data_IF_199440636787
#
_entry.id   IF_199440636787
#
_cell.length_a   1.000
_cell.length_b   1.000
_cell.length_c   1.000
_cell.angle_alpha   90.00
_cell.angle_beta   90.00
_cell.angle_gamma   90.00
#
_symmetry.space_group_name_H-M   'P 1'
#
loop_
_entity.id
_entity.type
_entity.pdbx_description
1 polymer ?
#
# COMPACT_ATOMS: atom_id res chain seq x y z
N UNK A 1 -6.15 -24.32 17.30
CA UNK A 1 -5.68 -22.89 17.62
C UNK A 1 -7.07 -22.26 16.20
N UNK A 2 -7.34 -21.28 16.82
CA UNK A 2 -8.92 -20.35 15.92
C UNK A 2 -8.02 -19.66 15.15
N UNK A 3 -8.57 -19.67 13.92
CA UNK A 3 -8.09 -18.82 12.52
C UNK A 3 -9.27 -17.41 12.84
N UNK A 4 -8.78 -16.33 12.69
CA UNK A 4 -9.80 -15.45 12.38
C UNK A 4 -10.27 -15.43 11.03
N UNK A 5 -11.81 -15.22 11.16
CA UNK A 5 -12.02 -14.57 9.77
C UNK A 5 -12.06 -13.50 9.31
N UNK A 6 -12.23 -13.05 8.04
CA UNK A 6 -11.88 -11.77 7.79
C UNK A 6 -12.65 -10.66 7.97
N UNK A 7 -13.93 -11.40 8.43
CA UNK A 7 -15.01 -10.19 8.88
C UNK A 7 -14.77 -9.63 10.51
N UNK A 8 -13.92 -10.93 11.53
CA UNK A 8 -13.41 -10.41 12.56
C UNK A 8 -12.21 -9.69 12.51
N UNK A 9 -11.61 -10.04 11.65
CA UNK A 9 -10.48 -9.15 10.76
C UNK A 9 -10.57 -7.68 10.46
N UNK A 10 -11.87 -7.92 9.65
CA UNK A 10 -12.43 -6.32 9.75
C UNK A 10 -12.95 -5.01 10.70
N UNK A 11 -13.67 -6.13 11.69
CA UNK A 11 -14.34 -5.75 12.81
C UNK A 11 -13.10 -5.03 13.67
N UNK A 12 -12.41 -6.17 13.81
CA UNK A 12 -10.96 -5.38 14.89
C UNK A 12 -10.30 -4.12 14.13
N UNK A 13 -10.02 -4.27 12.95
CA UNK A 13 -9.35 -2.70 12.12
C UNK A 13 -9.97 -1.89 12.48
N UNK A 14 -11.53 -1.92 12.13
CA UNK A 14 -12.60 -1.01 12.34
C UNK A 14 -12.59 -0.47 14.18
N UNK A 15 -12.51 -1.36 15.00
CA UNK A 15 -12.60 -0.80 15.96
C UNK A 15 -11.11 -0.62 16.45
N UNK A 16 -9.86 -0.63 15.89
CA UNK A 16 -8.67 0.26 15.99
C UNK A 16 -8.49 1.46 15.35
N UNK A 17 -9.41 1.80 14.09
CA UNK A 17 -9.17 2.74 13.76
C UNK A 17 -9.94 4.19 14.43
N UNK A 18 -11.14 3.56 15.28
CA UNK A 18 -12.08 4.41 16.02
C UNK A 18 -11.25 4.95 17.34
N UNK A 19 -10.44 3.51 17.82
CA UNK A 19 -9.94 4.10 19.01
C UNK A 19 -8.92 5.31 18.80
N UNK A 20 -8.18 5.44 17.37
CA UNK A 20 -7.17 6.04 16.97
C UNK A 20 -7.67 7.45 16.91
N UNK A 21 -8.60 7.41 16.04
CA UNK A 21 -10.02 8.52 15.85
C UNK A 21 -10.15 9.36 17.34
N UNK A 22 -10.46 8.78 18.08
CA UNK A 22 -10.79 9.12 19.93
C UNK A 22 -9.06 9.35 20.14
N UNK A 23 -8.44 9.53 19.83
CA UNK A 23 -7.09 9.74 20.68
C UNK A 23 -6.76 10.66 19.87
N UNK A 24 -6.44 11.43 19.00
CA UNK A 24 -6.49 12.04 17.78
C UNK A 24 -7.87 13.48 18.48
N UNK A 25 -9.23 12.58 18.36
CA UNK A 25 -10.05 13.93 19.13
C UNK A 25 -9.51 14.44 20.45
N UNK A 26 -9.13 13.73 21.32
CA UNK A 26 -8.64 13.83 22.91
C UNK A 26 -7.26 14.92 22.61
N UNK A 27 -6.63 14.93 21.44
CA UNK A 27 -5.72 15.73 21.48
C UNK A 27 -5.50 17.18 20.69
N UNK A 28 -6.89 17.16 20.06
CA UNK A 28 -7.03 18.26 19.31
C UNK A 28 -7.92 19.37 20.35
N UNK A 29 -8.78 18.40 21.29
CA UNK A 29 -9.48 19.18 22.64
C UNK A 29 -8.63 19.63 23.68
N UNK A 30 -7.24 19.40 23.92
CA UNK A 30 -6.36 18.98 24.76
C UNK A 30 -5.77 20.52 24.77
N UNK A 31 -5.27 20.80 23.67
CA UNK A 31 -4.30 21.82 22.94
C UNK A 31 -4.52 22.99 22.18
N UNK A 32 -5.33 23.92 22.53
CA UNK A 32 -5.91 25.03 21.64
C UNK A 32 -4.62 24.97 20.29
N UNK A 33 -5.04 25.23 19.31
CA UNK A 33 -4.35 25.22 18.24
C UNK A 33 -3.46 24.01 17.75
N UNK A 34 -3.56 22.88 18.13
CA UNK A 34 -2.83 21.49 17.68
C UNK A 34 -4.05 20.87 17.11
N UNK A 35 -3.99 21.00 15.47
CA UNK A 35 -5.41 20.61 14.51
C UNK A 35 -4.93 19.49 13.92
N UNK A 36 -5.61 18.47 13.81
CA UNK A 36 -5.97 16.75 12.78
C UNK A 36 -5.35 18.01 11.47
N UNK A 37 -4.85 18.60 11.39
CA UNK A 37 -4.06 19.25 9.99
C UNK A 37 -2.66 18.51 9.53
N UNK A 38 -2.10 18.16 11.27
CA UNK A 38 -0.92 17.59 11.41
C UNK A 38 -1.03 15.95 10.72
N UNK A 39 -1.79 15.27 10.93
CA UNK A 39 -1.65 14.05 11.43
C UNK A 39 -2.35 13.62 10.11
N UNK A 40 -2.92 14.26 9.22
CA UNK A 40 -3.68 13.78 7.74
C UNK A 40 -2.24 13.64 6.91
N UNK A 41 -1.37 14.63 6.68
CA UNK A 41 -0.49 14.32 5.59
C UNK A 41 0.43 13.28 6.35
N UNK A 42 0.91 12.95 7.33
CA UNK A 42 1.51 11.73 8.04
C UNK A 42 0.82 10.67 7.74
N UNK A 43 -0.93 10.02 7.75
CA UNK A 43 -1.65 9.26 7.25
C UNK A 43 -1.59 9.13 5.77
N UNK A 44 -1.63 9.87 5.27
CA UNK A 44 -1.25 10.01 3.31
C UNK A 44 -0.40 9.20 3.66
N UNK A 45 0.87 9.15 3.96
CA UNK A 45 2.31 9.25 3.87
C UNK A 45 2.32 7.53 3.99
N UNK A 46 1.94 7.34 5.28
CA UNK A 46 1.73 5.86 5.99
C UNK A 46 0.77 4.68 4.84
N UNK A 47 -0.47 5.58 4.19
CA UNK A 47 -1.15 4.85 3.50
C UNK A 47 -1.15 4.74 2.03
N UNK A 48 0.30 5.49 1.32
CA UNK A 48 0.90 5.36 0.36
C UNK A 48 -0.45 6.19 -0.48
N UNK A 49 -1.32 6.72 -0.60
CA UNK A 49 -2.64 6.76 -1.33
C UNK A 49 -2.10 7.44 -2.54
N UNK A 50 -0.95 8.09 -2.43
CA UNK A 50 -0.64 9.23 -3.36
C UNK A 50 0.48 8.27 -4.25
N UNK A 51 0.60 7.01 -3.84
CA UNK A 51 1.84 6.17 -4.43
C UNK A 51 1.04 5.32 -5.58
N UNK A 52 2.42 5.61 -6.65
CA UNK A 52 1.83 4.42 -7.72
C UNK A 52 2.41 3.20 -7.26
N UNK A 53 2.28 2.85 -6.22
CA UNK A 53 2.69 1.20 -5.90
C UNK A 53 0.60 0.49 -5.68
N UNK A 54 1.18 -0.68 -5.77
CA UNK A 54 0.05 -1.14 -5.34
C UNK A 54 -0.78 -1.57 -3.79
N UNK A 55 -1.40 -1.35 -3.85
CA UNK A 55 -2.00 -1.18 -2.26
C UNK A 55 -1.38 -2.85 -1.23
N UNK A 56 -1.22 -2.41 -0.10
CA UNK A 56 -0.86 -3.72 0.93
C UNK A 56 -1.37 -3.54 1.57
N UNK A 57 -1.79 -4.86 2.17
CA UNK A 57 -2.26 -4.45 3.85
C UNK A 57 -1.70 -4.01 5.13
N UNK A 58 -0.30 -3.77 5.16
CA UNK A 58 0.44 -2.97 6.15
C UNK A 58 -0.41 -1.45 5.78
N UNK A 59 -0.79 -0.90 4.58
CA UNK A 59 -1.08 0.79 4.25
C UNK A 59 -2.56 0.56 4.80
N UNK A 60 -3.53 -0.32 4.82
CA UNK A 60 -4.67 -0.64 5.38
C UNK A 60 -5.03 -0.09 6.32
N UNK A 61 -5.12 -0.25 7.54
CA UNK A 61 -5.30 0.35 8.51
C UNK A 61 -5.20 1.67 8.41
N UNK A 62 -3.86 2.48 7.99
CA UNK A 62 -3.95 4.30 7.61
C UNK A 62 -5.10 4.56 6.68
N UNK A 63 -4.98 3.67 5.59
CA UNK A 63 -6.41 4.40 5.02
C UNK A 63 -8.12 4.69 5.43
N UNK A 64 -7.97 3.15 6.20
CA UNK A 64 -9.29 3.20 7.04
C UNK A 64 -9.42 4.15 8.30
N UNK A 65 -8.24 4.87 8.70
CA UNK A 65 -8.25 5.82 9.96
C UNK A 65 -8.45 7.40 9.10
N UNK A 66 -8.24 7.28 7.98
CA UNK A 66 -8.24 8.73 6.83
C UNK A 66 -9.64 8.76 6.42
N UNK A 67 -10.51 7.68 5.84
CA UNK A 67 -11.79 7.56 5.91
C UNK A 67 -12.61 8.19 7.66
N UNK A 68 -12.08 7.54 8.53
CA UNK A 68 -12.89 7.91 10.05
C UNK A 68 -12.30 9.99 10.08
N UNK A 69 -11.47 9.69 9.49
CA UNK A 69 -11.13 11.59 9.65
C UNK A 69 -12.10 12.38 8.52
N UNK A 70 -12.50 11.81 7.53
CA UNK A 70 -13.42 12.17 6.50
C UNK A 70 -14.65 12.59 7.04
N UNK A 71 -15.64 12.82 6.21
CA UNK A 71 -17.00 13.09 6.29
C UNK A 71 -17.99 11.84 6.88
N UNK A 72 -17.57 10.95 6.40
CA UNK A 72 -18.26 9.45 6.23
C UNK A 72 -17.47 8.58 6.76
N UNK A 73 -17.92 7.45 8.03
CA UNK A 73 -17.07 6.54 8.27
C UNK A 73 -17.23 5.07 7.54
N UNK A 74 -16.18 4.01 7.12
CA UNK A 74 -15.68 2.91 6.53
C UNK A 74 -17.84 2.20 7.27
N UNK A 75 -18.19 1.21 5.96
CA UNK A 75 -19.15 0.63 6.07
C UNK A 75 -18.20 -1.00 6.55
N UNK A 76 -18.96 -1.68 7.55
CA UNK A 76 -17.71 -3.02 7.89
C UNK A 76 -18.13 -3.63 6.43
N UNK A 77 -19.06 -3.86 5.55
CA UNK A 77 -19.17 -4.62 4.31
C UNK A 77 -18.27 -4.29 3.47
N UNK A 78 -17.84 -2.88 3.28
CA UNK A 78 -16.95 -2.25 2.38
C UNK A 78 -15.34 -2.83 3.02
N UNK A 79 -15.30 -2.90 3.99
CA UNK A 79 -13.64 -3.13 4.73
C UNK A 79 -13.86 -4.77 4.51
N UNK A 80 -14.74 -5.84 4.60
CA UNK A 80 -14.44 -6.86 4.50
C UNK A 80 -14.42 -6.75 2.82
N UNK A 81 -14.70 -6.49 2.07
CA UNK A 81 -14.82 -6.80 0.77
C UNK A 81 -13.27 -6.22 0.15
N UNK A 82 -12.67 -5.19 0.53
CA UNK A 82 -11.43 -4.72 0.39
C UNK A 82 -10.73 -5.63 0.73
N UNK A 83 -10.69 -5.91 2.40
CA UNK A 83 -9.27 -7.35 2.62
C UNK A 83 -9.54 -8.18 1.70
N UNK A 84 -10.65 -8.85 1.47
CA UNK A 84 -10.41 -10.27 0.68
C UNK A 84 -9.78 -9.70 -0.60
N UNK A 85 -10.10 -8.59 -0.93
CA UNK A 85 -9.42 -8.14 -2.55
C UNK A 85 -7.59 -7.49 -2.11
N UNK A 86 -7.35 -7.59 -1.31
CA UNK A 86 -6.12 -7.06 -1.30
C UNK A 86 -5.59 -8.51 -0.32
N UNK A 87 -6.12 -9.63 0.23
CA UNK A 87 -5.75 -11.03 0.46
C UNK A 87 -5.75 -11.79 -0.69
N UNK A 88 -6.47 -11.96 -1.85
CA UNK A 88 -6.82 -12.44 -3.32
C UNK A 88 -5.65 -11.93 -3.69
N UNK A 89 -4.82 -10.48 -4.14
CA UNK A 89 -3.79 -9.81 -4.67
C UNK A 89 -2.27 -10.11 -3.47
N UNK A 90 -2.14 -10.64 -2.67
CA UNK A 90 -1.30 -11.25 -2.33
C UNK A 90 -1.30 -12.36 -2.68
N UNK A 91 -1.89 -13.53 -2.88
CA UNK A 91 -2.02 -14.76 -3.00
C UNK A 91 -1.66 -14.55 -4.45
N UNK A 92 -1.51 -13.80 -5.44
CA UNK A 92 -1.39 -13.59 -6.95
C UNK A 92 0.10 -12.91 -7.23
N UNK A 93 0.44 -12.35 -5.99
CA UNK A 93 2.13 -11.43 -6.47
C UNK A 93 3.20 -12.15 -5.68
N UNK A 94 2.51 -13.10 -4.83
CA UNK A 94 3.77 -14.49 -4.59
C UNK A 94 4.24 -15.27 -5.62
N UNK A 95 3.52 -15.06 -6.77
CA UNK A 95 3.94 -16.08 -8.05
C UNK A 95 5.00 -15.32 -9.27
N UNK A 96 5.30 -14.19 -8.90
CA UNK A 96 6.12 -13.58 -9.84
C UNK A 96 7.56 -12.88 -8.85
N UNK A 97 8.47 -14.28 -8.76
CA UNK A 97 9.53 -13.63 -8.12
C UNK A 97 10.21 -14.99 -9.44
N UNK A 98 10.14 -14.03 -11.06
CA UNK A 98 11.22 -14.47 -11.98
C UNK A 98 11.47 -13.35 -12.80
N UNK A 99 12.60 -12.97 -12.25
CA UNK A 99 13.45 -11.53 -12.76
C UNK A 99 13.98 -12.33 -14.05
N UNK A 100 13.12 -11.34 -15.36
CA UNK A 100 13.73 -12.20 -16.88
C UNK A 100 15.25 -12.17 -16.55
N UNK A 101 15.81 -13.30 -16.90
CA UNK A 101 16.95 -13.34 -16.75
C UNK A 101 17.29 -12.45 -18.16
N UNK A 102 18.88 -12.08 -18.01
CA UNK A 102 19.10 -11.15 -18.99
C UNK A 102 19.82 -12.31 -20.46
N UNK A 103 18.55 -12.11 -21.61
CA UNK A 103 19.17 -12.18 -22.59
C UNK A 103 20.40 -12.43 -23.00
N UNK A 104 21.53 -13.15 -22.97
CA UNK A 104 22.94 -13.43 -23.59
C UNK A 104 22.53 -12.50 -24.86
N UNK A 105 23.55 -11.68 -24.98
CA UNK A 105 24.03 -10.47 -26.39
C UNK A 105 24.78 -11.74 -27.44
N UNK A 106 24.19 -11.52 -28.39
CA UNK A 106 24.70 -12.43 -29.50
C UNK A 106 26.12 -11.56 -29.70
N UNK A 107 27.29 -11.87 -29.41
CA UNK A 107 28.72 -11.36 -29.90
C UNK A 107 28.49 -11.29 -31.09
N UNK A 108 28.76 -10.25 -32.36
CA UNK A 108 29.00 -9.93 -33.75
C UNK A 108 31.00 -10.02 -33.78
N UNK A 109 31.38 -11.34 -34.34
CA UNK A 109 32.61 -11.19 -35.02
C UNK A 109 33.31 -10.14 -35.34
N UNK A 110 34.65 -10.59 -34.74
CA UNK A 110 36.43 -10.24 -34.84
C UNK A 110 36.57 -11.09 -36.25
N UNK A 111 36.10 -10.24 -37.47
CA UNK A 111 36.58 -10.67 -38.85
C UNK A 111 35.96 -9.87 -39.56
N UNK A 112 36.48 -8.59 -39.49
CA UNK A 112 36.27 -7.66 -40.45
C UNK A 112 37.03 -6.29 -40.76
N UNK A 113 38.37 -6.20 -40.61
CA UNK A 113 39.12 -5.06 -40.71
C UNK A 113 40.38 -5.43 -41.74
N UNK A 114 39.92 -5.72 -42.77
CA UNK A 114 41.01 -5.61 -44.08
C UNK A 114 40.55 -4.81 -45.49
N UNK A 115 40.92 -4.06 -45.92
CA UNK A 115 41.33 -3.27 -47.13
C UNK A 115 40.00 -2.55 -47.72
N UNK A 116 40.54 -1.27 -47.42
CA UNK A 116 40.23 -0.27 -48.10
C UNK A 116 40.45 1.10 -47.64
N UNK A 117 41.19 0.99 -47.83
CA UNK A 117 42.46 2.65 -47.78
C UNK A 117 43.20 2.54 -49.42
N UNK A 118 43.17 3.64 -49.95
CA UNK A 118 43.62 3.58 -51.23
C UNK A 118 44.26 4.96 -51.52
N UNK A 119 45.20 5.19 -52.20
CA UNK A 119 45.52 6.56 -52.43
C UNK A 119 44.66 7.15 -53.29
#
# INVERSE_FOLDING_TARGET
MSNLTTQQLAEILIGIARTQQAIIDAMENSKAGFKSTHFRPMLETASRIRSNRAETLADFPSRLLLQFLGRNGPELSQVVKDLETLLAQKSTSTGDGAAPAPAAAPAPDAASLDMTLLP
#
